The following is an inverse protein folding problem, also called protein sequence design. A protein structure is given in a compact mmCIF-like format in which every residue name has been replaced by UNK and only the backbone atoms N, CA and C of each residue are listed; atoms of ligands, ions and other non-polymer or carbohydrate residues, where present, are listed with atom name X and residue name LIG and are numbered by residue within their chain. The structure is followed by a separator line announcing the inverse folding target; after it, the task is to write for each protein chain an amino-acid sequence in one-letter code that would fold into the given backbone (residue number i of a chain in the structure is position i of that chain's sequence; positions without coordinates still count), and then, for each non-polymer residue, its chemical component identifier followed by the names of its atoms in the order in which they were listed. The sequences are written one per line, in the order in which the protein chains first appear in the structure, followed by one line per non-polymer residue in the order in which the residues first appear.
data_IF_230003744851
#
_entry.id   IF_230003744851
#
_cell.length_a   1.000
_cell.length_b   1.000
_cell.length_c   1.000
_cell.angle_alpha   90.00
_cell.angle_beta   90.00
_cell.angle_gamma   90.00
#
_symmetry.space_group_name_H-M   'P 1'
#
loop_
_entity.id
_entity.type
_entity.pdbx_description
1 polymer ?
#
# COMPACT_ATOMS: atom_id res chain seq x y z
N UNK A 1 -13.18 55.26 -5.04
CA UNK A 1 -13.13 53.74 -5.66
C UNK A 1 -13.07 52.75 -4.41
N UNK A 2 -13.70 51.66 -4.40
CA UNK A 2 -14.11 50.89 -3.97
C UNK A 2 -13.51 49.92 -4.03
N UNK A 3 -12.97 48.45 -2.68
CA UNK A 3 -12.69 47.35 -3.01
C UNK A 3 -11.28 47.23 -3.28
N UNK A 4 -10.13 46.95 -2.63
CA UNK A 4 -9.78 45.69 -2.59
C UNK A 4 -9.87 45.12 -0.78
N UNK A 5 -9.73 43.99 -1.13
CA UNK A 5 -9.17 42.53 -0.20
C UNK A 5 -9.69 41.52 -0.84
N UNK A 6 -9.41 40.72 -1.73
CA UNK A 6 -9.61 39.06 -1.82
C UNK A 6 -8.84 38.35 -0.93
N UNK A 7 -9.16 39.03 0.14
CA UNK A 7 -8.21 37.67 1.16
C UNK A 7 -9.10 37.33 2.90
N UNK A 8 -9.93 36.97 2.27
CA UNK A 8 -10.88 35.76 3.31
C UNK A 8 -10.86 34.83 2.87
N UNK A 9 -9.45 34.15 2.48
CA UNK A 9 -9.60 32.65 2.38
C UNK A 9 -9.17 32.10 3.24
N UNK A 10 -10.12 31.94 3.92
CA UNK A 10 -10.16 31.11 5.64
C UNK A 10 -9.20 30.84 6.44
N UNK A 11 -9.32 31.94 7.17
CA UNK A 11 -7.70 31.93 7.86
C UNK A 11 -8.21 30.68 9.08
N UNK A 12 -8.31 29.39 8.68
CA UNK A 12 -8.65 28.15 9.38
C UNK A 12 -7.48 28.03 10.74
N UNK A 13 -7.47 28.96 12.03
CA UNK A 13 -6.12 29.34 12.83
C UNK A 13 -6.80 27.92 13.54
N UNK A 14 -5.71 27.16 13.27
CA UNK A 14 -5.02 25.91 14.02
C UNK A 14 -4.69 25.52 15.16
N UNK A 15 -5.59 24.97 16.16
CA UNK A 15 -4.97 25.26 17.47
C UNK A 15 -3.93 24.05 17.49
N UNK A 16 -3.20 23.81 18.43
CA UNK A 16 -2.26 22.85 19.04
C UNK A 16 -2.65 21.46 18.93
N UNK A 17 -3.84 21.75 19.66
CA UNK A 17 -4.83 20.21 19.42
C UNK A 17 -4.77 19.98 18.23
N UNK A 18 -5.23 20.54 17.09
CA UNK A 18 -5.40 20.03 15.88
C UNK A 18 -4.00 20.02 15.05
N UNK A 19 -2.81 20.70 15.21
CA UNK A 19 -1.92 20.12 15.11
C UNK A 19 -1.54 18.98 15.34
N UNK A 20 -1.78 18.39 16.62
CA UNK A 20 -1.61 17.34 17.43
C UNK A 20 -2.17 16.00 16.27
N UNK A 21 -3.33 16.35 16.21
CA UNK A 21 -4.43 15.04 15.33
C UNK A 21 -3.89 14.95 13.83
N UNK A 22 -3.34 16.12 13.65
CA UNK A 22 -3.03 16.22 12.19
C UNK A 22 -1.76 15.41 11.64
N UNK A 23 -1.10 15.54 13.21
CA UNK A 23 0.48 14.37 12.83
C UNK A 23 0.06 12.91 13.39
N UNK A 24 -0.89 12.79 13.92
CA UNK A 24 -1.37 11.71 14.27
C UNK A 24 -1.83 10.99 13.29
N UNK A 25 -2.87 11.63 12.74
CA UNK A 25 -3.34 11.00 11.43
C UNK A 25 -2.64 11.14 10.07
N UNK A 26 -1.66 11.96 9.56
CA UNK A 26 -0.32 11.33 9.32
C UNK A 26 0.63 10.18 9.01
N UNK A 27 0.80 10.24 10.86
CA UNK A 27 1.54 9.08 10.55
C UNK A 27 0.48 7.89 10.39
N UNK A 28 -0.23 7.72 11.36
CA UNK A 28 -1.22 6.59 10.94
C UNK A 28 -1.63 5.93 9.63
N UNK A 29 -1.91 7.43 8.50
CA UNK A 29 -2.42 7.30 6.97
C UNK A 29 -0.87 6.67 6.24
N UNK A 30 0.23 7.02 6.83
CA UNK A 30 1.73 6.72 6.05
C UNK A 30 1.92 4.85 6.44
N UNK A 31 1.45 4.69 8.03
CA UNK A 31 1.36 3.23 8.14
C UNK A 31 0.44 2.36 7.69
N UNK A 32 -0.70 2.83 7.57
CA UNK A 32 -1.92 2.66 6.92
C UNK A 32 -1.30 1.83 5.66
N UNK A 33 -0.93 2.70 4.67
CA UNK A 33 -0.48 2.69 3.34
C UNK A 33 0.68 1.98 3.08
N UNK A 34 1.78 1.75 3.85
CA UNK A 34 2.76 0.25 3.71
C UNK A 34 1.70 -0.90 3.95
N UNK A 35 1.39 -1.23 5.38
CA UNK A 35 0.31 -2.17 5.22
C UNK A 35 -0.23 -2.82 4.26
N UNK A 36 -0.95 -1.38 3.50
CA UNK A 36 -1.74 -2.16 2.09
C UNK A 36 -0.91 -2.41 1.18
N UNK A 37 0.78 -2.32 1.00
CA UNK A 37 0.85 -2.21 -0.03
C UNK A 37 1.88 -3.92 0.35
N UNK A 38 2.17 -4.12 1.82
CA UNK A 38 2.56 -5.16 1.89
C UNK A 38 1.62 -6.30 1.40
N UNK A 39 0.53 -5.87 2.20
CA UNK A 39 -0.85 -6.93 1.64
C UNK A 39 -1.13 -7.22 0.21
N UNK A 40 -0.76 -6.24 -0.74
CA UNK A 40 -1.02 -6.03 -1.95
C UNK A 40 0.46 -7.35 -2.81
N UNK A 41 1.18 -6.75 -1.90
CA UNK A 41 2.52 -7.82 -2.47
C UNK A 41 2.54 -9.60 -1.90
N UNK A 42 1.89 -9.41 -0.82
CA UNK A 42 2.01 -10.98 -0.42
C UNK A 42 0.86 -11.63 -1.14
N UNK A 43 -0.64 -10.89 -1.79
CA UNK A 43 -1.23 -11.71 -2.59
C UNK A 43 -0.82 -11.89 -3.96
N UNK A 44 0.18 -10.95 -4.30
CA UNK A 44 0.62 -11.42 -5.82
C UNK A 44 2.01 -12.59 -5.14
N UNK A 45 2.22 -12.57 -4.43
CA UNK A 45 3.45 -13.68 -3.89
C UNK A 45 2.53 -14.60 -4.01
N UNK A 46 1.37 -14.85 -3.56
CA UNK A 46 0.37 -16.04 -3.56
C UNK A 46 0.06 -16.46 -4.52
N UNK A 47 -0.70 -15.83 -5.17
CA UNK A 47 -1.24 -16.06 -6.57
C UNK A 47 -0.02 -16.43 -7.48
N UNK A 48 1.16 -15.84 -7.49
CA UNK A 48 2.28 -16.90 -8.26
C UNK A 48 2.37 -18.13 -7.94
N UNK A 49 2.46 -18.14 -6.39
CA UNK A 49 3.13 -19.85 -6.54
C UNK A 49 1.46 -20.35 -6.65
N UNK A 50 0.26 -20.11 -6.55
CA UNK A 50 -1.08 -21.15 -7.31
C UNK A 50 -0.99 -21.20 -8.34
N UNK A 51 -0.49 -20.07 -9.50
CA UNK A 51 -0.34 -20.10 -10.51
C UNK A 51 0.89 -21.39 -10.94
N UNK A 52 1.89 -20.84 -10.36
CA UNK A 52 3.12 -22.23 -10.33
C UNK A 52 2.62 -23.66 -9.91
N UNK A 53 1.66 -23.92 -9.13
CA UNK A 53 1.00 -24.70 -8.91
C UNK A 53 0.25 -25.83 -10.09
N UNK A 54 -0.60 -24.74 -10.33
CA UNK A 54 -1.23 -25.01 -11.52
C UNK A 54 -0.56 -25.54 -12.99
N UNK A 55 0.66 -24.94 -13.13
CA UNK A 55 1.78 -25.20 -14.08
C UNK A 55 2.07 -26.64 -13.91
N UNK A 56 2.38 -26.83 -12.86
CA UNK A 56 2.90 -28.17 -12.45
C UNK A 56 1.90 -29.23 -12.27
N UNK A 57 0.55 -29.34 -12.31
CA UNK A 57 -0.51 -30.66 -12.56
C UNK A 57 -0.05 -30.61 -13.94
N UNK A 58 0.05 -29.69 -14.86
CA UNK A 58 0.09 -30.00 -16.04
C UNK A 58 0.94 -30.57 -16.61
N UNK A 59 1.97 -31.10 -15.82
CA UNK A 59 3.11 -31.46 -16.32
C UNK A 59 3.26 -33.39 -16.03
N UNK A 60 3.42 -33.85 -16.69
CA UNK A 60 3.63 -35.41 -16.61
C UNK A 60 4.31 -36.28 -15.15
N UNK A 61 3.62 -36.78 -14.70
CA UNK A 61 4.07 -37.12 -13.23
C UNK A 61 6.07 -37.91 -13.56
N UNK A 62 5.77 -38.40 -14.09
CA UNK A 62 7.63 -39.01 -15.03
C UNK A 62 8.32 -37.78 -15.00
N UNK A 63 7.78 -36.48 -15.14
CA UNK A 63 9.16 -36.02 -15.56
C UNK A 63 9.85 -34.98 -14.23
N UNK A 64 11.17 -35.07 -14.42
CA UNK A 64 12.03 -34.59 -13.45
C UNK A 64 11.89 -32.56 -13.46
N UNK A 65 11.14 -32.31 -12.61
CA UNK A 65 11.05 -30.84 -12.27
C UNK A 65 12.21 -30.10 -11.41
N UNK A 66 13.72 -29.49 -12.03
CA UNK A 66 14.14 -28.94 -11.27
C UNK A 66 13.76 -28.42 -9.94
N UNK A 67 14.17 -28.28 -9.10
CA UNK A 67 13.46 -26.79 -7.80
C UNK A 67 14.84 -26.03 -7.64
N UNK A 68 14.57 -24.88 -8.59
CA UNK A 68 15.45 -23.86 -8.31
C UNK A 68 16.36 -22.99 -7.43
N UNK A 69 15.57 -23.45 -5.49
CA UNK A 69 15.80 -23.27 -4.23
C UNK A 69 16.81 -23.89 -3.72
N UNK A 70 16.82 -25.44 -4.38
CA UNK A 70 17.69 -26.82 -4.04
C UNK A 70 19.03 -26.49 -4.26
N UNK A 71 19.64 -25.55 -3.62
CA UNK A 71 21.15 -25.96 -4.00
C UNK A 71 22.09 -27.30 -3.79
#
# INVERSE_FOLDING_TARGET
MATLSPDTENDVQVTFEDQQKINRFARNNARLQDIKEELVAKKKEVQNLEDAVDELVLVDSDELIPYPFLK
#
